data_IF_625807225646
#
_entry.id   IF_625807225646
#
_cell.length_a   1.000
_cell.length_b   1.000
_cell.length_c   1.000
_cell.angle_alpha   90.00
_cell.angle_beta   90.00
_cell.angle_gamma   90.00
#
_symmetry.space_group_name_H-M   'P 1'
#
loop_
_entity.id
_entity.type
_entity.pdbx_description
1 polymer ?
#
# COMPACT_ATOMS: atom_id res chain seq x y z
N UNK A 1 -60.16 25.97 16.13
CA UNK A 1 -60.85 24.97 17.01
C UNK A 1 -61.29 24.24 15.91
N UNK A 2 -61.56 22.67 16.46
CA UNK A 2 -61.86 21.62 15.42
C UNK A 2 -62.94 21.17 15.19
N UNK A 3 -63.33 20.29 14.28
CA UNK A 3 -63.37 19.34 14.67
C UNK A 3 -62.47 17.94 14.48
N UNK A 4 -62.05 17.05 15.21
CA UNK A 4 -62.42 15.99 15.96
C UNK A 4 -63.44 15.23 15.33
N UNK A 5 -63.00 13.69 15.32
CA UNK A 5 -63.28 12.35 15.57
C UNK A 5 -64.80 11.66 14.84
N UNK A 6 -64.97 10.12 14.87
CA UNK A 6 -64.55 9.24 15.44
C UNK A 6 -64.75 8.01 14.36
N UNK A 7 -64.38 6.79 14.82
CA UNK A 7 -64.26 5.24 14.39
C UNK A 7 -65.80 5.12 14.80
N UNK A 8 -66.32 3.97 13.56
CA UNK A 8 -66.62 2.68 14.04
C UNK A 8 -66.98 1.91 12.30
N UNK A 9 -67.81 0.76 12.54
CA UNK A 9 -67.89 -0.09 13.05
C UNK A 9 -67.64 -1.81 12.51
N UNK A 10 -66.89 -2.45 13.03
CA UNK A 10 -67.59 -3.88 12.55
C UNK A 10 -68.67 -4.82 13.31
N UNK A 11 -68.62 -6.09 13.10
CA UNK A 11 -67.91 -6.92 12.30
C UNK A 11 -68.62 -7.98 11.49
N UNK A 12 -68.49 -9.17 10.84
CA UNK A 12 -69.71 -10.34 10.66
C UNK A 12 -68.27 -11.76 10.54
N UNK A 13 -68.59 -12.52 11.20
CA UNK A 13 -68.77 -14.13 11.23
C UNK A 13 -67.86 -14.94 10.48
N UNK A 14 -67.74 -16.36 11.46
CA UNK A 14 -66.90 -17.11 11.33
C UNK A 14 -67.38 -18.23 10.48
N UNK A 15 -66.87 -19.51 10.33
CA UNK A 15 -65.78 -20.51 10.09
C UNK A 15 -65.27 -20.72 9.21
N UNK A 16 -64.81 -22.14 9.41
CA UNK A 16 -63.51 -22.99 9.93
C UNK A 16 -62.28 -23.27 9.43
N UNK A 17 -61.23 -23.47 10.07
CA UNK A 17 -60.28 -24.84 9.44
C UNK A 17 -59.34 -25.02 10.41
N UNK A 18 -59.15 -26.40 10.99
CA UNK A 18 -58.28 -26.18 11.97
C UNK A 18 -56.54 -26.56 11.06
N UNK A 19 -55.42 -25.96 11.58
CA UNK A 19 -53.96 -26.14 11.60
C UNK A 19 -53.38 -26.35 12.96
N UNK A 20 -52.86 -26.89 13.53
CA UNK A 20 -52.01 -26.69 14.83
C UNK A 20 -50.46 -26.06 14.62
N UNK A 21 -50.21 -25.48 15.68
CA UNK A 21 -49.31 -24.50 14.91
C UNK A 21 -47.75 -25.19 15.46
N UNK A 22 -46.62 -25.06 14.26
CA UNK A 22 -45.35 -25.94 14.40
C UNK A 22 -44.83 -25.70 15.52
N UNK A 23 -44.35 -26.74 16.05
CA UNK A 23 -43.60 -26.84 17.71
C UNK A 23 -42.51 -26.12 17.61
N UNK A 24 -41.93 -25.13 18.36
CA UNK A 24 -40.65 -24.30 18.07
C UNK A 24 -39.78 -24.86 19.03
N UNK A 25 -38.92 -25.14 18.28
CA UNK A 25 -37.38 -26.03 18.48
C UNK A 25 -36.47 -25.07 19.29
N UNK A 26 -36.94 -24.64 20.73
CA UNK A 26 -35.52 -24.08 21.33
C UNK A 26 -34.35 -24.26 21.23
N UNK A 27 -33.62 -23.53 20.73
CA UNK A 27 -32.07 -23.70 20.51
C UNK A 27 -30.98 -24.18 22.04
N UNK A 28 -31.81 -24.75 23.08
CA UNK A 28 -31.18 -24.92 24.10
C UNK A 28 -31.14 -26.56 23.55
N UNK A 29 -32.35 -27.37 22.94
CA UNK A 29 -33.27 -28.73 23.08
C UNK A 29 -31.57 -28.91 21.58
N UNK A 30 -31.26 -28.41 20.98
CA UNK A 30 -31.00 -28.52 20.30
C UNK A 30 -28.86 -28.71 19.87
N UNK A 31 -28.24 -27.89 20.77
CA UNK A 31 -27.20 -28.02 21.19
C UNK A 31 -27.16 -29.11 22.47
N UNK A 32 -28.30 -29.84 22.77
CA UNK A 32 -28.11 -30.69 23.60
C UNK A 32 -28.33 -32.19 22.80
N UNK A 33 -28.95 -32.23 21.86
CA UNK A 33 -28.75 -33.35 20.67
C UNK A 33 -27.23 -33.68 20.35
N UNK A 34 -26.57 -32.13 19.98
CA UNK A 34 -25.24 -32.41 19.45
C UNK A 34 -24.50 -32.84 20.19
N UNK A 35 -24.74 -33.15 21.32
CA UNK A 35 -23.60 -33.63 22.77
C UNK A 35 -23.74 -35.43 22.16
N UNK A 36 -24.51 -36.02 21.22
CA UNK A 36 -24.81 -37.41 21.63
C UNK A 36 -23.62 -38.17 20.13
N UNK A 37 -23.68 -37.45 19.53
CA UNK A 37 -22.96 -38.01 18.24
C UNK A 37 -21.88 -37.98 18.11
N UNK A 38 -20.53 -38.05 19.05
CA UNK A 38 -19.01 -37.58 19.28
C UNK A 38 -18.81 -38.82 19.48
N UNK A 39 -18.65 -40.03 19.59
CA UNK A 39 -18.02 -41.16 20.60
C UNK A 39 -17.70 -42.40 19.99
N UNK A 40 -17.66 -42.24 18.41
CA UNK A 40 -17.02 -43.53 17.44
C UNK A 40 -16.40 -43.09 16.48
N UNK A 41 -15.78 -41.89 16.73
CA UNK A 41 -14.76 -41.69 15.28
C UNK A 41 -13.00 -41.94 15.78
N UNK A 42 -12.84 -41.40 17.36
CA UNK A 42 -11.47 -41.46 17.73
C UNK A 42 -10.57 -42.15 17.21
N UNK A 43 -10.34 -43.92 16.98
CA UNK A 43 -9.51 -44.41 17.06
C UNK A 43 -8.74 -44.65 15.93
N UNK A 44 -8.75 -44.09 14.40
CA UNK A 44 -7.30 -44.60 13.20
C UNK A 44 -6.36 -43.76 13.51
N UNK A 45 -6.48 -42.37 13.74
CA UNK A 45 -6.06 -40.88 13.43
C UNK A 45 -4.80 -41.61 14.16
N UNK A 46 -4.76 -42.20 15.54
CA UNK A 46 -2.99 -42.48 16.14
C UNK A 46 -2.22 -43.00 15.55
N UNK A 47 -2.42 -43.77 14.93
CA UNK A 47 -1.48 -45.01 14.23
C UNK A 47 -0.66 -44.42 13.27
N UNK A 48 -0.79 -43.20 12.52
CA UNK A 48 -0.33 -42.91 11.33
C UNK A 48 0.43 -41.46 11.40
N UNK A 49 1.50 -41.20 12.63
CA UNK A 49 2.24 -39.95 12.83
C UNK A 49 4.12 -41.08 12.65
N UNK A 50 4.19 -41.99 11.84
CA UNK A 50 5.97 -42.36 12.22
C UNK A 50 6.38 -41.00 11.64
N UNK A 51 7.33 -40.05 12.52
CA UNK A 51 7.84 -39.28 12.25
C UNK A 51 9.23 -39.47 11.16
N UNK A 52 8.80 -38.95 10.06
CA UNK A 52 10.06 -39.08 9.12
C UNK A 52 11.22 -38.90 9.87
N UNK A 53 12.46 -39.55 9.70
CA UNK A 53 13.28 -39.53 10.47
C UNK A 53 14.23 -37.81 9.58
N UNK A 54 14.44 -37.03 10.78
CA UNK A 54 14.72 -35.42 9.99
C UNK A 54 15.74 -35.96 9.27
N UNK A 55 15.60 -34.99 7.80
CA UNK A 55 16.53 -34.87 6.74
C UNK A 55 18.28 -34.02 7.74
N UNK A 56 19.14 -34.46 7.09
CA UNK A 56 20.47 -33.59 7.68
C UNK A 56 20.64 -32.66 7.45
N UNK A 57 20.26 -31.76 8.38
CA UNK A 57 20.68 -30.10 7.98
C UNK A 57 21.21 -29.55 6.70
N UNK A 58 21.28 -28.96 5.80
CA UNK A 58 21.65 -28.55 4.68
C UNK A 58 23.06 -28.10 4.96
N UNK A 59 23.44 -27.61 4.37
CA UNK A 59 25.14 -27.24 4.37
C UNK A 59 24.66 -25.74 4.72
N UNK A 60 25.27 -24.72 5.45
CA UNK A 60 24.78 -23.47 5.43
C UNK A 60 26.50 -22.89 4.39
N UNK A 61 25.38 -21.78 3.45
CA UNK A 61 26.53 -21.15 3.13
C UNK A 61 27.51 -20.01 3.88
N UNK A 62 28.66 -19.82 3.95
CA UNK A 62 29.58 -18.92 4.63
C UNK A 62 29.40 -17.86 4.49
N UNK A 63 29.29 -17.14 5.42
CA UNK A 63 28.86 -15.65 5.21
C UNK A 63 29.85 -15.24 4.15
N UNK A 64 28.90 -13.67 3.46
CA UNK A 64 29.85 -13.05 2.73
C UNK A 64 30.26 -12.17 3.14
N UNK A 65 31.21 -11.60 3.46
CA UNK A 65 31.39 -10.12 3.89
C UNK A 65 31.58 -8.72 3.29
N UNK A 66 30.91 -8.13 4.11
CA UNK A 66 30.48 -6.81 3.50
C UNK A 66 31.56 -6.02 2.84
N UNK A 67 31.32 -5.09 1.93
CA UNK A 67 32.47 -4.47 1.06
C UNK A 67 32.28 -2.90 1.25
N UNK A 68 32.95 -2.15 1.20
CA UNK A 68 33.04 -0.63 0.82
C UNK A 68 32.04 -0.39 -0.40
N UNK A 69 30.99 0.74 -0.12
CA UNK A 69 30.23 0.96 -1.46
C UNK A 69 29.76 2.42 -0.95
N UNK A 70 29.99 3.24 -1.99
CA UNK A 70 29.99 4.54 -1.91
C UNK A 70 28.62 5.16 -2.53
N UNK A 71 27.63 5.84 -2.27
CA UNK A 71 26.24 6.46 -2.63
C UNK A 71 26.24 7.67 -2.36
N UNK A 72 25.74 8.42 -3.01
CA UNK A 72 25.54 9.69 -3.32
C UNK A 72 23.71 10.13 -2.85
N UNK A 73 24.13 10.89 -2.04
CA UNK A 73 22.27 10.63 -1.46
C UNK A 73 22.01 12.05 -0.91
N UNK A 74 21.01 12.75 -1.81
CA UNK A 74 20.68 13.79 -1.47
C UNK A 74 21.66 15.31 -1.55
N UNK A 75 23.14 14.83 -2.65
CA UNK A 75 23.83 15.63 -2.80
C UNK A 75 25.33 15.27 -1.37
N UNK A 76 25.03 14.41 -0.92
CA UNK A 76 25.93 14.01 -0.01
C UNK A 76 26.56 12.91 -0.37
N UNK A 77 28.22 12.12 0.15
CA UNK A 77 28.18 10.92 -0.41
C UNK A 77 28.34 10.06 1.05
N UNK A 78 28.15 8.87 0.71
CA UNK A 78 28.02 7.66 2.27
C UNK A 78 29.21 6.60 1.91
N UNK A 79 29.61 6.03 2.44
CA UNK A 79 30.69 5.35 2.25
C UNK A 79 29.84 4.28 3.28
N UNK A 80 29.34 2.91 2.92
CA UNK A 80 28.80 1.95 3.69
C UNK A 80 29.54 0.77 3.70
N UNK A 81 29.53 0.15 4.29
CA UNK A 81 29.95 -1.47 4.45
C UNK A 81 28.75 -2.55 4.51
N UNK A 82 28.27 -2.48 2.94
CA UNK A 82 27.50 -3.03 2.63
C UNK A 82 27.79 -5.02 2.25
N UNK A 83 26.55 -5.59 2.40
CA UNK A 83 26.92 -7.56 2.01
C UNK A 83 26.07 -6.74 0.41
N UNK A 84 26.21 -7.70 -0.40
CA UNK A 84 26.00 -7.26 -1.64
C UNK A 84 24.44 -7.79 -1.92
N UNK A 85 23.48 -8.53 -0.94
CA UNK A 85 22.26 -8.30 -0.84
C UNK A 85 21.49 -7.33 -0.19
N UNK A 86 22.64 -6.30 0.10
CA UNK A 86 21.90 -4.98 0.84
C UNK A 86 20.75 -4.52 -0.23
N UNK A 87 19.65 -4.00 -0.37
CA UNK A 87 18.99 -3.08 -1.13
C UNK A 87 18.74 -2.20 -1.04
N UNK A 88 19.06 -0.91 -1.77
CA UNK A 88 18.95 0.38 -1.97
C UNK A 88 18.12 1.03 -0.75
N UNK A 89 16.99 0.37 -0.52
CA UNK A 89 16.17 0.87 0.57
C UNK A 89 16.82 0.56 2.12
N UNK A 90 17.34 -0.96 2.45
CA UNK A 90 18.00 -0.91 3.32
C UNK A 90 19.04 -0.44 3.80
N UNK A 91 20.34 -0.34 2.76
CA UNK A 91 20.97 1.01 2.54
C UNK A 91 21.31 2.71 3.35
N UNK A 92 19.61 3.23 2.67
CA UNK A 92 19.38 4.43 2.73
C UNK A 92 18.70 4.35 3.96
N UNK A 93 18.09 3.51 4.92
CA UNK A 93 17.08 3.54 5.79
C UNK A 93 18.22 3.30 7.23
N UNK A 94 18.81 2.14 7.34
CA UNK A 94 19.55 1.39 8.08
C UNK A 94 21.00 1.42 8.10
N UNK A 95 21.20 1.43 7.34
CA UNK A 95 22.90 1.97 7.46
C UNK A 95 23.62 3.90 7.09
N UNK A 96 22.54 4.18 6.04
CA UNK A 96 22.87 5.89 6.00
C UNK A 96 22.03 6.63 6.86
N UNK A 97 20.67 5.84 7.65
CA UNK A 97 19.87 7.00 8.85
C UNK A 97 18.94 7.34 7.99
N UNK A 98 18.85 7.37 7.03
CA UNK A 98 17.96 8.23 5.81
C UNK A 98 16.45 7.41 5.86
N UNK A 99 15.93 7.71 7.27
CA UNK A 99 14.43 7.03 7.78
C UNK A 99 12.94 7.46 6.76
N UNK A 100 13.18 8.41 6.08
CA UNK A 100 12.18 8.81 5.23
C UNK A 100 11.31 8.10 4.07
N UNK A 101 12.46 7.28 3.49
CA UNK A 101 11.92 6.16 2.84
C UNK A 101 11.25 5.06 3.57
N UNK A 102 10.34 4.66 3.12
CA UNK A 102 9.36 3.00 3.70
C UNK A 102 9.42 2.03 3.35
N UNK A 103 9.75 1.15 4.17
CA UNK A 103 9.27 -0.38 3.75
C UNK A 103 7.93 -1.21 3.59
N UNK A 104 7.35 -0.93 2.94
CA UNK A 104 5.68 -1.34 2.94
C UNK A 104 5.23 -2.76 2.64
N UNK A 105 6.36 -3.49 1.66
CA UNK A 105 5.91 -4.92 1.48
C UNK A 105 7.02 -5.47 0.84
N UNK A 106 8.04 -5.17 0.43
CA UNK A 106 9.63 -5.29 0.38
C UNK A 106 9.55 -6.29 -1.23
N UNK A 107 8.41 -6.10 -2.26
CA UNK A 107 8.43 -6.64 -3.31
C UNK A 107 7.85 -5.98 -4.14
N UNK A 108 8.19 -4.50 -4.38
CA UNK A 108 7.11 -3.58 -5.23
C UNK A 108 6.24 -3.35 -5.59
N UNK A 109 5.59 -3.87 -4.52
CA UNK A 109 3.82 -4.03 -4.78
C UNK A 109 3.34 -2.15 -4.39
N UNK A 110 3.58 -1.82 -3.64
CA UNK A 110 3.01 -0.31 -3.18
C UNK A 110 3.33 0.81 -2.95
N UNK A 111 5.15 1.15 -3.67
CA UNK A 111 5.68 2.23 -3.85
C UNK A 111 5.79 3.29 -2.79
N UNK A 112 5.78 2.70 -1.49
CA UNK A 112 6.15 3.06 -0.19
C UNK A 112 7.22 3.82 -0.20
N UNK A 113 8.23 3.01 -0.64
CA UNK A 113 9.83 2.84 -0.85
C UNK A 113 10.21 3.71 -1.92
N UNK A 114 9.59 4.83 -3.00
CA UNK A 114 9.58 5.28 -4.07
C UNK A 114 11.29 6.36 -3.69
N UNK A 115 11.91 6.04 -4.33
CA UNK A 115 13.31 7.12 -4.19
C UNK A 115 13.67 7.51 -5.70
N UNK A 116 14.23 9.00 -6.28
CA UNK A 116 14.87 9.12 -7.59
C UNK A 116 16.06 8.57 -7.54
N UNK A 117 16.52 7.93 -8.63
CA UNK A 117 17.74 7.68 -9.06
C UNK A 117 18.20 8.44 -10.38
N UNK A 118 18.96 9.27 -10.98
CA UNK A 118 19.96 10.58 -11.59
C UNK A 118 17.81 10.81 -12.12
N UNK A 119 17.19 10.70 -11.47
CA UNK A 119 16.39 11.81 -11.34
C UNK A 119 14.61 10.56 -11.93
N UNK A 120 15.21 9.43 -12.08
CA UNK A 120 13.99 8.52 -12.66
C UNK A 120 13.67 7.52 -11.32
N UNK A 121 12.43 7.77 -10.94
CA UNK A 121 11.54 7.10 -9.93
C UNK A 121 12.01 5.68 -10.11
N UNK A 122 12.52 5.00 -9.00
CA UNK A 122 12.45 3.50 -8.47
C UNK A 122 12.33 2.81 -7.21
N UNK A 123 11.60 1.88 -7.47
CA UNK A 123 11.10 0.77 -6.18
C UNK A 123 12.92 0.41 -5.47
N UNK A 124 12.93 1.03 -4.08
CA UNK A 124 14.34 0.96 -3.74
C UNK A 124 14.35 -0.30 -3.23
N UNK A 125 13.25 -0.95 -3.11
CA UNK A 125 13.41 -2.50 -2.14
C UNK A 125 13.57 -3.33 -3.64
N UNK A 126 13.25 -3.39 -4.86
CA UNK A 126 13.69 -4.31 -6.19
C UNK A 126 14.96 -4.02 -6.41
N UNK A 127 16.34 -3.22 -5.74
CA UNK A 127 17.61 -3.23 -6.21
C UNK A 127 18.33 -3.26 -5.21
N UNK A 128 19.58 -3.57 -5.24
CA UNK A 128 20.78 -3.95 -4.79
C UNK A 128 21.28 -2.61 -4.67
N UNK A 129 21.87 -2.00 -3.45
CA UNK A 129 22.92 -0.71 -3.25
C UNK A 129 23.90 -0.38 -3.63
N UNK A 130 24.46 -1.90 -3.97
CA UNK A 130 26.32 -1.87 -5.15
C UNK A 130 25.57 -1.56 -6.35
N UNK A 131 23.93 -1.65 -6.90
CA UNK A 131 23.63 -1.38 -8.15
C UNK A 131 23.97 0.41 -8.71
N UNK A 132 24.02 0.87 -7.84
CA UNK A 132 23.66 2.91 -7.94
C UNK A 132 25.21 3.26 -7.44
N UNK A 133 26.15 2.69 -7.23
CA UNK A 133 27.83 3.22 -7.07
C UNK A 133 27.54 4.47 -8.19
N UNK A 134 27.71 5.60 -8.33
CA UNK A 134 28.17 7.10 -9.13
C UNK A 134 26.83 7.75 -9.57
N UNK A 135 25.87 6.95 -9.55
CA UNK A 135 24.31 7.51 -9.32
C UNK A 135 24.30 8.48 -8.52
N UNK A 136 22.89 9.70 -8.74
CA UNK A 136 22.91 10.64 -7.80
C UNK A 136 21.47 10.00 -7.48
N UNK A 137 21.55 9.73 -5.61
CA UNK A 137 19.66 9.41 -5.27
C UNK A 137 19.25 10.55 -4.36
N UNK A 138 18.06 11.06 -4.81
CA UNK A 138 17.21 11.74 -3.84
C UNK A 138 16.17 11.12 -3.45
N UNK A 139 16.05 11.32 -1.79
CA UNK A 139 14.83 10.69 -1.35
C UNK A 139 14.02 11.72 -0.98
N UNK A 140 12.88 11.48 0.16
CA UNK A 140 11.91 12.34 0.55
C UNK A 140 12.48 13.53 1.10
N UNK A 141 13.77 13.35 1.96
CA UNK A 141 14.71 14.50 2.57
C UNK A 141 15.30 15.35 1.83
N UNK A 142 15.33 15.03 0.48
CA UNK A 142 16.12 15.78 -0.74
C UNK A 142 15.08 16.46 -1.54
N UNK A 143 13.74 16.29 -1.19
CA UNK A 143 12.88 17.11 -1.76
C UNK A 143 13.03 18.73 -1.66
N UNK A 144 13.33 18.96 -0.27
CA UNK A 144 13.25 20.55 0.14
C UNK A 144 14.87 20.74 -0.14
N UNK A 145 14.55 22.24 -0.68
CA UNK A 145 15.66 22.79 -0.68
C UNK A 145 16.94 22.92 0.60
N UNK A 146 17.68 23.23 0.51
CA UNK A 146 18.99 23.04 1.32
C UNK A 146 18.99 24.58 2.23
N UNK A 147 17.98 25.16 2.03
CA UNK A 147 16.84 26.18 3.22
C UNK A 147 15.94 25.99 4.06
N UNK A 148 15.62 24.32 3.43
CA UNK A 148 14.48 24.19 4.27
C UNK A 148 13.10 24.18 3.98
N UNK A 149 13.12 25.10 2.53
CA UNK A 149 12.16 25.68 1.83
C UNK A 149 11.30 24.35 1.04
N UNK A 150 9.85 24.15 1.56
CA UNK A 150 9.45 22.94 0.87
C UNK A 150 9.26 22.63 -0.92
N UNK A 151 9.83 21.70 -1.21
CA UNK A 151 9.14 21.82 -2.83
C UNK A 151 7.68 22.38 -3.21
N UNK A 152 7.37 22.62 -4.34
CA UNK A 152 5.39 22.88 -4.23
C UNK A 152 4.91 21.34 -4.71
N UNK A 153 5.59 20.55 -4.49
CA UNK A 153 4.95 18.90 -4.68
C UNK A 153 4.33 19.45 -2.77
N UNK A 154 5.77 19.18 -1.85
CA UNK A 154 5.61 18.95 -0.44
C UNK A 154 4.11 19.79 0.18
N UNK A 155 4.41 21.46 -0.27
CA UNK A 155 3.53 22.64 0.14
C UNK A 155 2.45 22.00 -0.40
N UNK A 156 1.63 21.50 -1.73
CA UNK A 156 0.31 20.90 -2.29
C UNK A 156 0.09 19.78 -1.30
N UNK A 157 0.72 18.91 -1.04
CA UNK A 157 0.11 18.16 -0.22
C UNK A 157 -0.09 17.81 1.33
N UNK A 158 0.08 19.50 1.47
CA UNK A 158 -0.26 20.39 3.12
C UNK A 158 -1.26 21.02 2.19
N UNK A 159 -1.35 21.61 1.60
CA UNK A 159 -2.36 22.26 1.58
C UNK A 159 -3.67 21.76 1.33
N UNK A 160 -4.21 20.30 0.68
CA UNK A 160 -4.94 19.41 0.00
C UNK A 160 -4.96 18.75 0.85
N UNK A 161 -4.12 18.29 2.14
CA UNK A 161 -4.64 16.98 2.97
C UNK A 161 -4.30 15.89 2.34
N UNK A 162 -3.06 15.72 1.47
CA UNK A 162 -2.75 14.86 0.77
C UNK A 162 -2.27 13.50 0.95
N UNK A 163 -2.67 13.11 2.68
CA UNK A 163 -2.26 12.35 3.77
C UNK A 163 -2.92 12.17 4.63
N UNK A 164 -2.79 10.93 5.30
CA UNK A 164 -3.41 10.93 6.60
C UNK A 164 -1.85 10.16 7.55
N UNK A 165 -2.07 8.95 7.46
CA UNK A 165 -1.03 8.31 8.37
C UNK A 165 -0.05 8.25 7.88
N UNK A 166 0.77 9.20 6.98
CA UNK A 166 1.84 9.51 6.62
C UNK A 166 2.38 8.59 5.52
N UNK A 167 2.75 7.40 6.53
CA UNK A 167 3.87 5.87 6.07
C UNK A 167 3.36 6.05 4.26
N UNK A 168 2.63 6.22 3.30
CA UNK A 168 2.72 6.40 1.77
C UNK A 168 3.06 7.79 1.44
N UNK A 169 3.06 8.64 2.14
CA UNK A 169 3.42 9.86 1.53
C UNK A 169 5.25 10.20 1.29
N UNK A 170 6.60 9.53 1.82
CA UNK A 170 7.09 9.77 1.14
C UNK A 170 7.06 8.92 -0.55
N UNK A 171 6.87 7.84 -0.47
CA UNK A 171 6.61 7.69 -1.83
C UNK A 171 6.03 8.50 -2.20
N UNK A 172 5.17 8.87 -2.40
CA UNK A 172 4.52 9.51 -3.03
C UNK A 172 4.84 10.99 -3.60
N UNK A 173 5.21 11.92 -2.38
CA UNK A 173 6.37 12.75 -3.18
C UNK A 173 7.25 12.51 -3.86
N UNK A 174 7.89 11.54 -3.89
CA UNK A 174 8.98 10.94 -4.91
C UNK A 174 8.13 10.60 -6.40
N UNK A 175 6.96 10.28 -6.36
CA UNK A 175 6.50 9.93 -7.41
C UNK A 175 5.95 10.90 -8.16
N UNK A 176 5.55 11.83 -7.31
CA UNK A 176 4.55 12.94 -7.60
C UNK A 176 5.57 14.00 -8.47
N UNK A 177 7.14 13.83 -8.07
CA UNK A 177 8.04 14.75 -8.29
C UNK A 177 8.18 14.00 -9.78
N UNK A 178 8.93 12.91 -9.85
CA UNK A 178 9.51 12.43 -11.19
C UNK A 178 8.04 12.50 -12.11
N UNK A 179 6.76 12.06 -11.63
CA UNK A 179 5.38 12.18 -12.63
C UNK A 179 5.26 13.71 -13.63
N UNK A 180 5.85 14.07 -12.71
CA UNK A 180 5.47 16.20 -13.31
C UNK A 180 6.66 15.64 -14.16
N UNK A 181 7.64 15.74 -13.77
CA UNK A 181 8.91 15.39 -15.22
C UNK A 181 8.89 14.59 -16.11
N UNK A 182 8.07 13.39 -16.32
CA UNK A 182 8.23 12.24 -17.03
C UNK A 182 6.83 13.10 -18.18
N UNK A 183 5.85 13.80 -17.66
CA UNK A 183 4.75 14.39 -18.48
C UNK A 183 5.17 15.47 -18.98
N UNK A 184 6.28 16.75 -18.63
CA UNK A 184 6.90 17.54 -19.06
C UNK A 184 7.63 17.01 -20.12
N UNK A 185 8.83 16.33 -19.80
CA UNK A 185 9.60 15.33 -21.00
C UNK A 185 8.66 15.16 -22.61
N UNK A 186 7.54 14.37 -22.15
CA UNK A 186 6.64 13.49 -23.34
C UNK A 186 6.14 12.40 -23.19
N UNK A 187 6.35 11.62 -22.00
CA UNK A 187 6.64 10.76 -21.97
C UNK A 187 5.17 10.23 -21.94
N UNK A 188 4.48 8.81 -22.87
CA UNK A 188 3.10 8.44 -22.31
C UNK A 188 3.32 7.77 -21.62
N UNK A 189 1.65 7.51 -21.40
CA UNK A 189 1.35 6.61 -20.43
C UNK A 189 0.22 5.79 -20.92
N UNK A 190 -0.19 4.72 -19.85
CA UNK A 190 -1.63 3.65 -20.47
C UNK A 190 -2.90 4.66 -21.07
N UNK A 191 -3.26 5.50 -20.39
CA UNK A 191 -4.36 6.67 -20.51
C UNK A 191 -3.85 7.86 -21.89
N UNK A 192 -2.54 8.02 -22.43
CA UNK A 192 -1.98 8.72 -23.15
C UNK A 192 -3.24 8.41 -24.67
N UNK A 193 -3.68 9.13 -25.20
CA UNK A 193 -4.57 9.34 -26.47
C UNK A 193 -3.73 8.36 -27.93
N UNK A 194 -2.29 8.88 -27.80
CA UNK A 194 -1.36 8.49 -29.05
C UNK A 194 -0.35 8.25 -28.64
N UNK A 195 0.63 7.53 -28.18
CA UNK A 195 1.82 7.26 -27.67
C UNK A 195 2.59 7.49 -28.46
N UNK A 196 2.93 8.33 -29.53
CA UNK A 196 3.70 8.34 -31.01
C UNK A 196 3.78 10.13 -30.32
N UNK A 197 3.05 11.10 -29.62
CA UNK A 197 2.69 12.21 -29.36
C UNK A 197 3.12 13.19 -28.23
N UNK A 198 3.04 13.54 -27.80
CA UNK A 198 3.27 14.24 -26.55
C UNK A 198 2.18 14.46 -25.77
N UNK A 199 1.80 14.13 -24.86
CA UNK A 199 0.41 14.31 -24.19
C UNK A 199 0.21 15.69 -23.58
N UNK A 200 -0.77 16.02 -24.09
CA UNK A 200 -0.79 17.60 -24.36
C UNK A 200 -1.33 18.42 -22.86
N UNK A 201 -1.96 17.87 -21.92
CA UNK A 201 -2.82 18.00 -20.88
C UNK A 201 -2.67 16.95 -19.16
N UNK A 202 -2.13 17.16 -18.34
CA UNK A 202 -1.81 16.41 -17.32
C UNK A 202 -2.98 16.61 -16.43
N UNK A 203 -4.16 15.53 -17.08
CA UNK A 203 -5.80 15.15 -16.60
C UNK A 203 -5.42 14.43 -15.58
N UNK A 204 -6.29 14.82 -14.93
CA UNK A 204 -7.13 13.74 -13.69
C UNK A 204 -6.65 12.47 -13.75
N UNK A 205 -6.54 11.70 -15.01
CA UNK A 205 -6.53 10.32 -15.60
C UNK A 205 -4.86 10.13 -15.30
N UNK A 206 -4.56 10.63 -16.07
CA UNK A 206 -3.36 11.12 -16.62
C UNK A 206 -2.58 10.83 -15.29
N UNK A 207 -2.95 11.87 -13.85
CA UNK A 207 -2.11 11.90 -12.79
C UNK A 207 -2.52 10.53 -12.15
N UNK A 208 -3.58 10.32 -11.79
CA UNK A 208 -3.94 8.66 -11.45
C UNK A 208 -3.69 7.64 -12.36
N UNK A 209 -3.41 7.32 -13.39
CA UNK A 209 -2.50 6.40 -13.78
C UNK A 209 -0.96 6.42 -13.39
N UNK A 210 -0.50 7.74 -13.59
CA UNK A 210 1.03 7.65 -13.60
C UNK A 210 1.27 7.17 -11.61
N UNK A 211 0.33 7.74 -11.08
CA UNK A 211 -0.05 7.60 -9.87
C UNK A 211 -0.13 6.15 -9.34
N UNK A 212 -0.57 5.25 -10.24
CA UNK A 212 -1.12 4.11 -9.54
C UNK A 212 -0.15 2.94 -8.81
N UNK A 213 1.13 2.92 -8.94
CA UNK A 213 1.85 2.05 -8.40
C UNK A 213 2.38 2.32 -6.57
N UNK A 214 2.08 3.87 -6.20
CA UNK A 214 1.76 4.56 -5.04
C UNK A 214 0.87 3.98 -4.31
N UNK A 215 0.55 2.93 -3.62
CA UNK A 215 -0.48 2.78 -2.47
C UNK A 215 -0.94 3.41 -1.43
N UNK A 216 -2.20 3.95 -1.25
CA UNK A 216 -2.79 4.92 -0.35
C UNK A 216 -3.72 3.95 1.09
N UNK A 217 -3.11 3.04 1.53
CA UNK A 217 -4.26 2.58 2.27
C UNK A 217 -5.56 3.58 3.19
N UNK A 218 -5.05 4.74 3.65
CA UNK A 218 -5.60 5.50 4.28
C UNK A 218 -6.98 6.44 3.02
N UNK A 219 -6.97 5.82 1.46
CA UNK A 219 -7.55 6.46 0.95
C UNK A 219 -7.64 7.83 0.72
N UNK A 220 -6.23 8.72 0.91
CA UNK A 220 -6.09 9.81 0.25
C UNK A 220 -6.01 10.38 -1.45
N UNK A 221 -6.62 9.60 -2.46
CA UNK A 221 -5.96 9.55 -3.68
C UNK A 221 -6.67 11.03 -4.11
N UNK A 222 -8.43 11.02 -4.15
CA UNK A 222 -8.27 12.52 -4.37
C UNK A 222 -7.77 13.48 -3.95
N UNK A 223 -7.35 13.63 -2.88
CA UNK A 223 -6.58 14.40 -2.36
C UNK A 223 -5.00 14.66 -3.16
N UNK A 224 -4.56 13.53 -3.08
CA UNK A 224 -3.17 13.50 -4.05
C UNK A 224 -3.43 13.88 -5.44
N UNK A 225 -4.39 13.48 -6.17
CA UNK A 225 -4.29 13.87 -7.59
C UNK A 225 -4.85 15.78 -7.39
N UNK A 226 -5.68 16.30 -6.46
CA UNK A 226 -5.78 17.32 -6.67
C UNK A 226 -4.34 18.42 -5.57
N UNK A 227 -3.60 17.52 -5.03
CA UNK A 227 -1.93 17.87 -4.83
C UNK A 227 -1.01 18.37 -5.95
N UNK A 228 -0.70 16.78 -6.79
CA UNK A 228 -0.45 17.27 -7.86
C UNK A 228 -0.94 17.75 -9.08
N UNK A 229 -2.31 18.36 -9.43
CA UNK A 229 -2.80 19.07 -10.04
C UNK A 229 -2.10 20.40 -9.83
N UNK A 230 -2.50 21.16 -8.63
CA UNK A 230 -2.13 22.18 -7.66
C UNK A 230 -0.33 22.63 -7.62
N UNK A 231 0.47 21.17 -7.26
CA UNK A 231 1.85 21.43 -7.84
C UNK A 231 2.35 22.01 -9.25
N UNK A 232 1.14 21.15 -10.41
CA UNK A 232 1.80 21.42 -11.81
C UNK A 232 1.42 22.91 -12.53
N UNK A 233 0.11 23.51 -11.80
CA UNK A 233 -0.38 24.75 -12.29
C UNK A 233 0.53 26.02 -11.26
N UNK A 234 1.39 25.18 -10.21
CA UNK A 234 1.90 26.29 -9.68
C UNK A 234 3.93 26.82 -10.00
N UNK A 235 4.05 25.92 -11.30
CA UNK A 235 4.91 25.16 -12.54
C UNK A 235 5.51 26.27 -13.09
#
# INVERSE_FOLDING_TARGET
MPPNQSANDSPHDHPDASAAPPSQLSRRRFLQSAAAAATIGAAPHLRAQTEAPAAPPLPSNPPVPPRPVTLNVNGRAYTLQLEARVTLLDALREYAGLMGTKKGCDRGQCGACTVLADGRRINSCLTLAVMHEGENITTVEGLASSTGMLSPVQRAFIEHDAFQCGYCTPGQLCSATALLDEFRNGTASTVSADVRTRPTALTDDEIRERMSGNICRCGAYANIVAAVRAAHGNA
#
